data_IF_561207344418
#
_entry.id   IF_561207344418
#
_cell.length_a   1.000
_cell.length_b   1.000
_cell.length_c   1.000
_cell.angle_alpha   90.00
_cell.angle_beta   90.00
_cell.angle_gamma   90.00
#
_symmetry.space_group_name_H-M   'P 1'
#
loop_
_entity.id
_entity.type
_entity.pdbx_description
1 polymer ?
#
# COMPACT_ATOMS: atom_id res chain seq x y z
N UNK A 1 20.31 -5.22 -2.17
CA UNK A 1 18.74 -5.15 -1.86
C UNK A 1 18.18 -6.36 -1.48
N UNK A 2 18.16 -6.63 -0.56
CA UNK A 2 17.72 -7.86 0.40
C UNK A 2 16.00 -8.22 0.42
N UNK A 3 15.75 -8.67 -0.21
CA UNK A 3 14.08 -9.08 -0.63
C UNK A 3 13.39 -9.76 0.35
N UNK A 4 12.65 -9.65 0.92
CA UNK A 4 11.90 -10.29 2.37
C UNK A 4 10.45 -10.69 1.77
N UNK A 5 10.88 -12.19 2.20
CA UNK A 5 9.48 -13.11 1.88
C UNK A 5 8.29 -12.97 2.58
N UNK A 6 7.42 -12.61 2.02
CA UNK A 6 6.07 -12.16 2.67
C UNK A 6 5.57 -13.20 3.79
N UNK A 7 5.81 -13.13 4.76
CA UNK A 7 5.67 -13.46 5.96
C UNK A 7 3.90 -13.41 6.31
N UNK A 8 2.91 -14.28 6.08
CA UNK A 8 1.35 -13.65 6.23
C UNK A 8 1.63 -13.87 8.11
N UNK A 9 1.49 -12.53 8.75
CA UNK A 9 1.40 -13.04 10.39
C UNK A 9 0.31 -12.50 10.97
N UNK A 10 -0.40 -13.42 11.02
CA UNK A 10 -2.11 -13.10 11.86
C UNK A 10 -1.86 -11.96 12.84
N UNK A 11 -2.23 -11.18 12.78
CA UNK A 11 -2.58 -10.57 13.74
C UNK A 11 -3.44 -9.25 13.94
N UNK A 12 -4.96 -9.09 14.81
CA UNK A 12 -5.69 -7.54 14.66
C UNK A 12 -5.65 -6.49 14.21
N UNK A 13 -6.65 -6.26 13.58
CA UNK A 13 -7.10 -5.49 12.37
C UNK A 13 -6.24 -5.50 11.06
N UNK A 14 -7.16 -6.45 10.21
CA UNK A 14 -6.00 -6.74 8.96
C UNK A 14 -5.72 -5.28 8.51
N UNK A 15 -4.44 -5.35 7.62
CA UNK A 15 -3.64 -4.58 6.98
C UNK A 15 -4.55 -4.73 5.25
N UNK A 16 -5.28 -3.63 4.32
CA UNK A 16 -6.14 -4.35 3.52
C UNK A 16 -5.17 -2.97 2.44
N UNK A 17 -4.73 -4.00 1.12
CA UNK A 17 -4.13 -3.72 0.47
C UNK A 17 -4.90 -2.47 -0.81
N UNK A 18 -5.26 -1.58 -0.73
CA UNK A 18 -5.21 -0.38 -1.50
C UNK A 18 -5.44 -0.24 -3.14
N UNK A 19 -3.71 -0.39 -3.17
CA UNK A 19 -3.42 -0.01 -4.36
C UNK A 19 -2.35 -0.93 -4.48
N UNK A 20 -1.65 -1.46 -5.65
CA UNK A 20 -0.56 -2.11 -5.96
C UNK A 20 -0.08 -1.77 -7.22
N UNK A 21 1.62 -1.76 -7.18
CA UNK A 21 2.06 -1.38 -8.65
C UNK A 21 2.68 -2.98 -8.94
N UNK A 22 3.19 -2.99 -10.14
CA UNK A 22 3.95 -4.35 -10.32
C UNK A 22 4.59 -3.55 -12.01
N UNK A 23 6.13 -4.26 -11.12
CA UNK A 23 7.05 -3.99 -12.78
C UNK A 23 7.50 -2.76 -13.18
N UNK A 24 7.10 -2.16 -12.73
CA UNK A 24 7.69 -0.43 -12.97
C UNK A 24 8.50 0.62 -12.51
N UNK A 25 9.62 1.26 -12.44
CA UNK A 25 10.44 2.09 -11.51
C UNK A 25 9.72 3.09 -11.50
N UNK A 26 9.44 3.15 -9.66
CA UNK A 26 8.81 3.72 -9.42
C UNK A 26 8.55 4.34 -8.11
N UNK A 27 7.92 5.28 -7.24
CA UNK A 27 7.34 5.52 -5.85
C UNK A 27 5.93 5.28 -6.00
N UNK A 28 5.57 4.03 -5.76
CA UNK A 28 4.09 3.98 -5.49
C UNK A 28 3.14 5.22 -4.61
N UNK A 29 4.16 6.31 -3.50
CA UNK A 29 3.65 7.26 -2.92
C UNK A 29 3.07 8.48 -4.03
N UNK A 30 3.58 8.26 -5.22
CA UNK A 30 3.55 9.57 -6.34
C UNK A 30 2.08 8.55 -6.95
N UNK A 31 2.09 7.57 -7.29
CA UNK A 31 0.53 7.00 -7.70
C UNK A 31 -0.29 7.00 -6.38
N UNK A 32 -0.43 6.80 -5.28
CA UNK A 32 -1.28 7.18 -4.13
C UNK A 32 -1.50 8.38 -4.49
N UNK A 33 -0.74 9.48 -4.28
CA UNK A 33 -1.21 11.38 -4.15
C UNK A 33 -1.65 11.68 -5.21
N UNK A 34 -1.69 10.83 -6.58
CA UNK A 34 -2.41 11.27 -7.80
C UNK A 34 -3.51 10.58 -7.61
N UNK A 35 -3.68 9.27 -7.48
CA UNK A 35 -5.54 9.04 -7.09
C UNK A 35 -5.85 9.37 -6.27
N UNK A 36 -5.61 9.58 -4.65
CA UNK A 36 -6.14 10.68 -3.91
C UNK A 36 -6.77 11.72 -4.62
N UNK A 37 -5.68 12.54 -5.11
CA UNK A 37 -5.91 13.81 -6.09
C UNK A 37 -7.78 13.60 -6.86
N UNK A 38 -7.45 12.46 -7.57
CA UNK A 38 -8.57 12.17 -8.69
C UNK A 38 -9.66 11.24 -8.39
N UNK A 39 -9.75 11.39 -6.86
CA UNK A 39 -10.65 11.37 -6.04
C UNK A 39 -11.44 12.49 -4.97
N UNK A 40 -10.99 13.36 -5.05
CA UNK A 40 -10.91 14.62 -4.02
C UNK A 40 -11.08 14.21 -2.21
N UNK A 41 -10.15 13.12 -2.37
CA UNK A 41 -9.95 12.60 -1.30
C UNK A 41 -9.09 13.60 -0.02
N UNK A 42 -9.29 14.35 0.16
CA UNK A 42 -8.39 15.36 1.62
C UNK A 42 -7.50 14.41 2.40
N UNK A 43 -6.56 13.91 1.65
CA UNK A 43 -5.35 13.32 2.39
C UNK A 43 -4.29 14.18 3.34
N UNK A 44 -5.58 14.32 4.63
CA UNK A 44 -4.51 14.28 6.19
C UNK A 44 -3.57 13.39 6.36
N UNK A 45 -2.64 13.13 6.56
CA UNK A 45 -1.52 12.16 6.08
C UNK A 45 -1.69 11.13 7.22
N UNK A 46 -1.68 9.83 7.02
CA UNK A 46 -1.94 8.49 7.59
C UNK A 46 -0.69 8.52 8.69
N UNK A 47 -0.71 7.76 9.61
CA UNK A 47 0.39 7.72 10.85
C UNK A 47 1.03 5.81 9.99
N UNK A 48 2.19 5.83 10.89
CA UNK A 48 2.70 4.75 10.27
C UNK A 48 2.36 3.54 10.64
N UNK A 49 1.14 4.13 11.92
CA UNK A 49 0.46 2.78 12.61
C UNK A 49 -0.68 2.68 12.05
N UNK A 50 -1.39 3.57 10.61
CA UNK A 50 -2.39 3.58 10.11
C UNK A 50 -2.19 3.30 8.51
N UNK A 51 -0.93 3.42 8.25
CA UNK A 51 -0.93 3.19 6.60
C UNK A 51 0.35 2.98 6.26
N UNK A 52 0.73 2.25 5.50
CA UNK A 52 2.15 1.51 4.87
C UNK A 52 2.19 1.14 3.89
N UNK A 53 3.60 1.24 3.18
CA UNK A 53 4.36 1.15 1.89
C UNK A 53 5.22 -0.08 1.92
N UNK A 54 4.54 -1.21 1.57
CA UNK A 54 5.64 -2.14 1.34
C UNK A 54 6.06 -2.67 -0.45
N UNK A 55 7.17 -3.17 -0.13
CA UNK A 55 7.56 -3.85 -1.50
C UNK A 55 7.81 -5.39 -1.35
N UNK A 56 7.75 -6.22 -2.17
CA UNK A 56 7.53 -7.41 -2.35
C UNK A 56 8.19 -7.84 -3.85
N UNK A 57 8.65 -9.06 -3.66
CA UNK A 57 9.80 -9.65 -4.49
C UNK A 57 8.09 -10.67 -5.08
N UNK A 58 8.00 -10.75 -6.75
CA UNK A 58 6.91 -11.60 -7.34
C UNK A 58 7.76 -12.48 -7.81
N UNK A 59 7.14 -13.74 -7.96
CA UNK A 59 7.72 -14.77 -8.54
C UNK A 59 8.68 -15.00 -9.64
N UNK A 60 8.63 -13.55 -10.39
CA UNK A 60 9.84 -13.33 -11.30
C UNK A 60 10.76 -12.16 -10.11
N UNK A 61 12.18 -12.57 -10.45
CA UNK A 61 12.90 -11.63 -9.58
C UNK A 61 13.15 -10.78 -9.91
N UNK A 62 12.79 -9.99 -11.14
CA UNK A 62 13.61 -9.08 -12.18
C UNK A 62 12.31 -7.68 -11.79
N UNK A 63 11.28 -8.48 -10.93
CA UNK A 63 9.69 -7.73 -11.12
C UNK A 63 9.60 -7.59 -9.58
N UNK A 64 9.35 -5.99 -8.80
CA UNK A 64 8.73 -5.83 -7.34
C UNK A 64 7.18 -5.48 -7.71
N UNK A 65 6.29 -5.69 -6.84
CA UNK A 65 5.41 -5.18 -6.25
C UNK A 65 5.49 -4.27 -5.49
N UNK A 66 4.73 -3.07 -5.42
CA UNK A 66 4.83 -2.02 -4.30
C UNK A 66 3.50 -1.85 -3.97
N UNK A 67 2.83 -1.82 -2.72
CA UNK A 67 1.55 -1.82 -1.92
C UNK A 67 1.70 -0.70 -1.32
N UNK A 68 0.25 0.03 -1.38
CA UNK A 68 -0.13 0.85 -0.51
C UNK A 68 -1.23 0.12 0.68
N UNK A 69 -0.88 0.18 1.76
CA UNK A 69 -2.27 -0.87 2.64
C UNK A 69 -2.55 -0.04 3.78
N UNK A 70 -3.74 0.06 4.35
CA UNK A 70 -4.19 0.68 5.08
C UNK A 70 -4.58 -0.10 6.43
N UNK A 71 -4.80 0.02 7.82
CA UNK A 71 -5.89 -0.61 8.41
C UNK A 71 -7.14 -0.51 8.40
N UNK A 72 -8.05 -1.67 8.13
CA UNK A 72 -9.28 -2.13 7.99
C UNK A 72 -10.19 -0.91 8.27
N UNK A 73 -10.05 -0.53 9.93
CA UNK A 73 -11.12 0.50 10.53
C UNK A 73 -10.42 2.02 9.50
N UNK A 74 -9.68 2.05 9.07
CA UNK A 74 -9.40 3.67 8.32
C UNK A 74 -9.90 3.54 6.68
N UNK A 75 -10.51 2.52 6.27
CA UNK A 75 -10.96 2.48 4.74
C UNK A 75 -12.32 3.36 4.60
N UNK A 76 -12.80 3.85 5.69
CA UNK A 76 -14.19 4.75 5.71
C UNK A 76 -13.04 6.39 5.39
N UNK A 77 -12.24 6.63 5.88
CA UNK A 77 -11.19 7.92 5.46
C UNK A 77 -10.87 8.24 3.85
N UNK A 78 -10.54 6.90 2.68
CA UNK A 78 -10.33 6.75 1.66
C UNK A 78 -12.12 6.51 1.07
N UNK A 79 -12.93 6.81 1.66
CA UNK A 79 -14.18 6.38 0.61
C UNK A 79 -14.75 5.03 0.82
N UNK A 80 -13.64 4.29 1.27
CA UNK A 80 -14.20 3.00 0.56
C UNK A 80 -14.28 2.06 1.88
N UNK A 81 -15.77 1.03 1.70
CA UNK A 81 -16.58 0.23 2.60
C UNK A 81 -16.05 -1.24 2.62
#
# INVERSE_FOLDING_TARGET
MRCILLRVTDASDPWVVVLTRIGEEGWIQDDVRAWLRKWGIDWNPFTDEEARYDTYCTRDSSTVARTFSVRGSKLRRLGLS
#
